data_IF_928321670265
#
_entry.id   IF_928321670265
#
_cell.length_a   1.000
_cell.length_b   1.000
_cell.length_c   1.000
_cell.angle_alpha   90.00
_cell.angle_beta   90.00
_cell.angle_gamma   90.00
#
_symmetry.space_group_name_H-M   'P 1'
#
loop_
_entity.id
_entity.type
_entity.pdbx_description
1 polymer ?
#
# COMPACT_ATOMS: atom_id res chain seq x y z
N UNK A 1 -22.22 27.47 -13.05
CA UNK A 1 -21.12 26.54 -12.28
C UNK A 1 -19.56 26.76 -13.04
N UNK A 2 -18.71 26.49 -12.08
CA UNK A 2 -16.98 27.16 -12.52
C UNK A 2 -16.41 26.26 -13.50
N UNK A 3 -17.12 25.51 -14.28
CA UNK A 3 -16.25 25.02 -15.57
C UNK A 3 -16.74 25.40 -16.65
N UNK A 4 -15.83 24.82 -18.02
CA UNK A 4 -16.37 25.66 -19.24
C UNK A 4 -17.77 24.61 -20.03
N UNK A 5 -18.05 25.48 -20.77
CA UNK A 5 -19.56 24.66 -21.76
C UNK A 5 -19.11 23.43 -21.81
N UNK A 6 -18.26 23.05 -22.64
CA UNK A 6 -17.61 21.42 -23.39
C UNK A 6 -17.31 20.79 -22.30
N UNK A 7 -17.23 20.52 -20.98
CA UNK A 7 -17.53 20.01 -19.51
C UNK A 7 -19.07 19.62 -19.10
N UNK A 8 -19.33 20.75 -18.95
CA UNK A 8 -20.70 20.78 -18.48
C UNK A 8 -21.88 19.85 -19.73
N UNK A 9 -21.35 19.97 -21.05
CA UNK A 9 -22.39 19.26 -21.87
C UNK A 9 -22.10 18.19 -21.84
N UNK A 10 -20.67 17.50 -21.78
CA UNK A 10 -20.08 16.29 -21.97
C UNK A 10 -20.91 15.41 -20.37
N UNK A 11 -21.12 16.46 -19.52
CA UNK A 11 -21.54 15.55 -18.21
C UNK A 11 -22.95 15.52 -18.24
N UNK A 12 -24.12 16.45 -18.63
CA UNK A 12 -25.30 16.83 -18.91
C UNK A 12 -25.76 15.17 -20.46
N UNK A 13 -24.90 15.12 -20.75
CA UNK A 13 -25.30 13.88 -22.09
C UNK A 13 -24.72 12.61 -21.37
N UNK A 14 -23.86 12.69 -21.18
CA UNK A 14 -23.51 11.17 -19.87
C UNK A 14 -24.81 10.80 -18.61
N UNK A 15 -25.26 12.17 -18.14
CA UNK A 15 -26.15 11.78 -17.25
C UNK A 15 -27.58 11.75 -17.44
N UNK A 16 -27.73 12.01 -19.35
CA UNK A 16 -28.84 11.80 -19.63
C UNK A 16 -29.37 10.93 -20.29
N UNK A 17 -28.88 9.80 -20.05
CA UNK A 17 -28.45 8.47 -20.23
C UNK A 17 -29.40 7.31 -18.57
N UNK A 18 -29.62 8.12 -17.80
CA UNK A 18 -29.92 8.10 -16.40
C UNK A 18 -31.30 7.75 -15.95
N UNK A 19 -32.18 7.17 -16.43
CA UNK A 19 -33.60 7.17 -16.46
C UNK A 19 -34.12 7.52 -14.98
N UNK A 20 -33.91 6.93 -13.93
CA UNK A 20 -34.03 7.45 -12.61
C UNK A 20 -34.02 8.48 -11.74
N UNK A 21 -33.75 9.69 -12.70
CA UNK A 21 -33.49 11.11 -12.37
C UNK A 21 -34.21 12.02 -12.31
N UNK A 22 -34.22 12.85 -11.44
CA UNK A 22 -35.00 14.21 -11.37
C UNK A 22 -33.96 14.98 -13.10
N UNK A 23 -34.78 15.51 -13.67
CA UNK A 23 -34.14 16.64 -14.95
C UNK A 23 -34.00 17.96 -14.42
N UNK A 24 -32.32 17.68 -14.13
CA UNK A 24 -31.60 19.06 -14.03
C UNK A 24 -30.36 19.47 -15.04
N UNK A 25 -30.52 20.43 -15.42
CA UNK A 25 -29.28 20.62 -16.86
C UNK A 25 -28.22 21.10 -15.70
N UNK A 26 -27.04 21.45 -15.95
CA UNK A 26 -25.46 22.09 -15.50
C UNK A 26 -25.28 23.14 -16.40
N UNK A 27 -25.56 24.32 -16.56
CA UNK A 27 -25.52 25.39 -16.96
C UNK A 27 -24.33 26.14 -16.72
N UNK A 28 -23.49 26.86 -17.74
CA UNK A 28 -22.72 28.02 -17.12
C UNK A 28 -22.43 29.67 -17.88
N UNK A 29 -22.42 30.52 -17.58
CA UNK A 29 -21.64 31.57 -18.72
C UNK A 29 -20.49 32.17 -18.72
N UNK A 30 -19.31 30.86 -18.61
CA UNK A 30 -17.74 30.66 -18.73
C UNK A 30 -17.95 30.28 -20.43
N UNK A 31 -16.97 30.53 -21.38
CA UNK A 31 -16.32 29.93 -22.26
C UNK A 31 -16.77 28.83 -22.68
N UNK A 32 -16.57 28.74 -23.93
CA UNK A 32 -16.55 27.02 -24.54
C UNK A 32 -15.74 26.14 -23.99
N UNK A 33 -14.13 26.71 -23.45
CA UNK A 33 -12.97 26.12 -23.26
C UNK A 33 -12.77 24.90 -24.62
N UNK A 34 -11.76 24.56 -24.00
CA UNK A 34 -10.78 23.20 -24.77
C UNK A 34 -11.60 21.43 -24.77
N UNK A 35 -11.17 21.02 -26.01
CA UNK A 35 -12.27 19.81 -26.12
C UNK A 35 -11.41 19.02 -25.65
N UNK A 36 -12.44 17.71 -24.69
CA UNK A 36 -12.21 17.01 -24.06
C UNK A 36 -10.89 15.70 -24.83
N UNK A 37 -10.03 15.48 -24.84
CA UNK A 37 -9.27 14.76 -25.01
C UNK A 37 -9.56 13.09 -24.57
N UNK A 38 -10.17 12.56 -25.39
CA UNK A 38 -9.58 10.48 -25.02
C UNK A 38 -8.47 10.26 -25.56
N UNK A 39 -7.77 9.46 -24.15
CA UNK A 39 -6.38 8.82 -24.57
C UNK A 39 -7.17 6.95 -24.22
N UNK A 40 -7.25 6.10 -25.00
CA UNK A 40 -7.28 4.48 -24.66
C UNK A 40 -5.77 4.09 -25.10
N UNK A 41 -5.02 3.57 -23.61
CA UNK A 41 -4.24 2.80 -22.78
C UNK A 41 -4.09 1.35 -23.33
N UNK A 42 -3.49 0.42 -23.52
CA UNK A 42 -3.24 -0.83 -23.44
C UNK A 42 -3.26 -1.53 -21.94
N UNK A 43 -2.37 -0.54 -21.12
CA UNK A 43 -2.62 -1.12 -19.57
C UNK A 43 -2.03 -0.18 -18.68
N UNK A 44 -2.61 -0.14 -17.48
CA UNK A 44 -2.57 0.70 -16.25
C UNK A 44 -1.44 1.09 -16.08
N UNK A 45 -0.30 1.12 -16.60
CA UNK A 45 0.96 1.60 -16.33
C UNK A 45 1.13 2.71 -17.96
N UNK A 46 0.38 2.55 -19.20
CA UNK A 46 0.46 3.03 -20.55
C UNK A 46 -0.79 4.29 -19.85
N UNK A 47 -1.70 4.05 -19.38
CA UNK A 47 -2.35 5.12 -18.60
C UNK A 47 -1.50 5.83 -17.71
N UNK A 48 -1.39 5.63 -16.76
CA UNK A 48 -0.69 6.27 -15.55
C UNK A 48 0.74 6.97 -16.10
N UNK A 49 1.27 6.42 -17.19
CA UNK A 49 2.30 7.02 -17.71
C UNK A 49 2.05 8.29 -18.87
N UNK A 50 0.91 8.52 -19.90
CA UNK A 50 0.08 9.18 -19.95
C UNK A 50 -0.29 10.57 -19.81
N UNK A 51 -0.72 10.23 -18.26
CA UNK A 51 -0.93 10.87 -17.03
C UNK A 51 0.16 11.92 -16.77
N UNK A 52 0.89 11.31 -16.10
CA UNK A 52 2.06 12.08 -15.67
C UNK A 52 2.98 12.79 -17.12
N UNK A 53 2.83 12.21 -18.04
CA UNK A 53 3.57 12.96 -19.08
C UNK A 53 2.42 14.17 -19.37
N UNK A 54 1.74 13.97 -19.41
CA UNK A 54 0.69 15.07 -19.72
C UNK A 54 0.36 16.50 -18.59
N UNK A 55 1.01 15.95 -17.18
CA UNK A 55 1.14 16.63 -16.05
C UNK A 55 2.74 17.56 -16.58
N UNK A 56 3.48 16.75 -16.45
CA UNK A 56 4.72 17.12 -16.90
C UNK A 56 4.81 18.74 -17.75
N UNK A 57 4.19 18.24 -18.94
CA UNK A 57 4.07 19.30 -20.31
C UNK A 57 3.08 20.24 -20.27
N UNK A 58 2.22 20.17 -19.08
CA UNK A 58 1.33 21.59 -18.84
C UNK A 58 1.90 22.36 -17.65
N UNK A 59 2.87 21.94 -16.97
CA UNK A 59 3.50 22.22 -15.90
C UNK A 59 4.90 22.79 -16.88
N UNK A 60 5.30 22.50 -17.58
CA UNK A 60 6.39 23.01 -18.42
C UNK A 60 5.60 24.43 -19.46
N UNK A 61 4.28 24.14 -19.99
CA UNK A 61 3.54 25.55 -19.95
C UNK A 61 3.03 26.70 -18.92
N UNK A 62 3.80 26.28 -17.86
CA UNK A 62 3.50 27.28 -16.77
C UNK A 62 2.65 27.10 -15.61
N UNK A 63 1.50 26.01 -15.78
CA UNK A 63 0.13 25.29 -15.02
C UNK A 63 0.98 25.06 -13.70
N UNK A 64 0.45 25.45 -12.56
CA UNK A 64 1.45 24.71 -11.40
C UNK A 64 0.48 23.28 -11.36
N UNK A 65 1.24 22.48 -10.58
CA UNK A 65 0.74 20.54 -10.18
C UNK A 65 -0.61 20.69 -9.39
N UNK A 66 -0.80 21.82 -8.51
CA UNK A 66 -1.68 22.10 -7.30
C UNK A 66 -3.22 22.73 -7.93
N UNK A 67 -3.04 23.04 -9.30
CA UNK A 67 -4.30 22.93 -10.18
C UNK A 67 -4.70 22.03 -11.30
N UNK A 68 -3.99 20.92 -11.05
CA UNK A 68 -4.55 19.89 -11.72
C UNK A 68 -5.05 18.60 -10.85
N UNK A 69 -5.71 18.05 -11.47
CA UNK A 69 -6.55 16.91 -10.69
C UNK A 69 -6.23 15.97 -11.33
N UNK A 70 -6.26 14.57 -11.05
CA UNK A 70 -6.48 13.48 -11.21
C UNK A 70 -7.94 12.15 -10.69
N UNK A 71 -8.79 11.98 -11.43
CA UNK A 71 -10.07 11.65 -10.82
C UNK A 71 -10.12 10.21 -11.05
N UNK A 72 -10.40 9.26 -10.43
CA UNK A 72 -10.43 8.03 -10.46
C UNK A 72 -11.56 7.10 -9.94
N UNK A 73 -12.19 6.08 -10.39
CA UNK A 73 -13.41 5.17 -9.78
C UNK A 73 -13.36 4.53 -8.74
N UNK A 74 -12.22 3.80 -8.36
CA UNK A 74 -11.72 2.71 -7.52
C UNK A 74 -10.22 2.84 -6.93
N UNK A 75 -10.36 2.99 -5.25
CA UNK A 75 -8.78 2.59 -4.71
C UNK A 75 -7.71 1.89 -5.50
N UNK A 76 -7.67 0.77 -6.09
CA UNK A 76 -7.24 0.07 -6.72
C UNK A 76 -6.30 0.90 -8.18
N UNK A 77 -7.04 1.20 -8.46
CA UNK A 77 -6.55 2.94 -9.86
C UNK A 77 -5.54 3.52 -9.39
N UNK A 78 -5.27 3.86 -8.20
CA UNK A 78 -4.50 4.80 -7.76
C UNK A 78 -3.02 4.33 -7.31
N UNK A 79 -3.11 3.26 -7.69
CA UNK A 79 -1.79 2.27 -7.67
C UNK A 79 -0.60 2.79 -8.99
N UNK A 80 -1.21 2.42 -9.79
CA UNK A 80 -0.24 3.00 -10.92
C UNK A 80 -0.51 4.36 -11.32
N UNK A 81 -0.93 4.68 -10.48
CA UNK A 81 -0.94 6.18 -11.20
C UNK A 81 0.37 6.79 -9.79
N UNK A 82 0.19 6.53 -8.42
CA UNK A 82 1.06 6.91 -7.10
C UNK A 82 2.82 6.54 -7.74
N UNK A 83 2.60 5.12 -8.47
CA UNK A 83 4.15 4.45 -9.10
C UNK A 83 4.56 5.46 -9.76
N UNK A 84 3.47 6.06 -11.08
CA UNK A 84 4.28 6.86 -12.35
C UNK A 84 4.82 8.81 -11.66
N UNK A 85 3.82 8.74 -10.47
CA UNK A 85 3.99 10.50 -10.42
C UNK A 85 5.20 10.26 -9.06
N UNK A 86 5.24 8.91 -8.21
CA UNK A 86 6.43 9.14 -7.88
C UNK A 86 8.09 8.84 -8.21
N UNK A 87 7.78 8.37 -9.49
CA UNK A 87 8.83 8.10 -10.33
C UNK A 87 9.32 9.15 -11.14
N UNK A 88 8.29 10.16 -11.29
CA UNK A 88 8.46 11.47 -12.25
C UNK A 88 8.85 12.41 -11.49
N UNK A 89 8.89 12.04 -10.39
CA UNK A 89 9.00 13.30 -9.09
C UNK A 89 7.92 13.90 -9.20
N UNK A 90 6.73 13.85 -9.22
CA UNK A 90 5.44 14.79 -9.56
C UNK A 90 5.08 14.67 -8.19
N UNK A 91 4.82 16.39 -7.26
CA UNK A 91 4.39 16.13 -5.94
C UNK A 91 2.90 15.83 -6.23
N UNK A 92 2.11 15.17 -5.24
CA UNK A 92 0.94 15.08 -5.26
C UNK A 92 0.39 14.54 -4.04
N UNK A 93 -0.95 14.85 -3.88
CA UNK A 93 -1.35 13.91 -2.70
C UNK A 93 -3.13 13.87 -3.08
N UNK A 94 -3.18 12.45 -2.29
CA UNK A 94 -4.52 11.58 -2.19
C UNK A 94 -5.50 12.40 -1.47
N UNK A 95 -6.67 12.70 -2.17
CA UNK A 95 -7.68 12.94 -1.40
C UNK A 95 -8.99 11.45 -1.15
N UNK A 96 -9.14 11.50 0.55
CA UNK A 96 -10.36 10.38 0.48
C UNK A 96 -9.74 9.06 0.19
N UNK A 97 -8.43 8.76 0.52
CA UNK A 97 -7.74 7.66 0.39
C UNK A 97 -6.67 7.21 1.03
N UNK A 98 -5.93 6.41 1.25
CA UNK A 98 -4.80 5.58 2.13
C UNK A 98 -3.77 5.84 0.83
N UNK A 99 -2.49 6.48 0.54
CA UNK A 99 -1.82 5.84 -0.38
C UNK A 99 -1.17 4.50 -0.25
N UNK A 100 -0.97 3.70 -1.50
CA UNK A 100 -1.00 2.66 -1.36
C UNK A 100 -0.10 2.03 -0.58
N UNK A 101 1.07 2.39 -0.58
CA UNK A 101 2.69 1.94 0.41
C UNK A 101 2.16 2.49 1.87
N UNK A 102 0.99 3.70 2.34
CA UNK A 102 0.53 3.57 3.72
C UNK A 102 -0.55 2.66 4.59
N UNK A 103 -1.07 1.83 3.39
CA UNK A 103 -2.33 0.68 3.71
C UNK A 103 -1.87 0.04 4.26
N UNK A 104 -2.48 -0.88 5.40
CA UNK A 104 -1.86 -1.59 6.37
C UNK A 104 -1.28 -2.93 6.04
N UNK A 105 -2.01 -3.44 5.38
CA UNK A 105 -1.49 -4.93 4.91
C UNK A 105 -0.21 -4.61 4.03
N UNK A 106 0.06 -3.84 2.84
CA UNK A 106 1.16 -3.63 2.71
C UNK A 106 2.05 -3.27 3.11
N UNK A 107 2.23 -2.27 4.44
CA UNK A 107 3.58 -2.14 5.69
C UNK A 107 3.43 -3.52 5.96
N UNK A 108 2.52 -4.44 6.58
CA UNK A 108 2.81 -5.15 7.16
C UNK A 108 3.66 -6.22 6.36
N UNK A 109 3.18 -6.63 5.06
CA UNK A 109 3.89 -7.55 4.30
C UNK A 109 5.71 -7.17 4.19
N UNK A 110 5.73 -5.87 4.02
CA UNK A 110 6.76 -5.12 3.63
C UNK A 110 7.41 -5.21 4.96
N UNK A 111 6.82 -4.80 6.06
CA UNK A 111 7.90 -5.04 7.33
C UNK A 111 8.46 -6.43 7.36
N UNK A 112 7.49 -7.94 7.18
CA UNK A 112 8.01 -9.01 6.81
C UNK A 112 9.40 -9.01 6.03
N UNK A 113 9.32 -8.52 4.49
CA UNK A 113 10.10 -8.81 3.71
C UNK A 113 11.52 -7.75 4.44
N UNK A 114 11.52 -6.27 4.80
CA UNK A 114 12.64 -5.61 5.69
C UNK A 114 12.54 -6.53 6.67
N UNK A 115 12.01 -7.16 7.12
CA UNK A 115 13.12 -7.95 8.67
C UNK A 115 13.75 -9.43 7.77
N UNK A 116 13.18 -9.71 7.06
CA UNK A 116 13.89 -10.81 6.23
C UNK A 116 15.06 -10.24 5.91
N UNK A 117 15.23 -9.40 5.21
CA UNK A 117 16.58 -8.34 4.62
C UNK A 117 17.38 -8.17 5.57
N UNK A 118 17.19 -7.60 6.82
CA UNK A 118 17.53 -6.65 8.20
C UNK A 118 17.35 -7.30 9.61
N UNK A 119 17.74 -8.06 9.85
CA UNK A 119 17.21 -8.51 11.44
C UNK A 119 16.99 -7.35 12.35
N UNK A 120 18.01 -6.40 11.99
CA UNK A 120 18.10 -5.22 13.22
C UNK A 120 17.15 -4.15 12.39
N UNK A 121 15.93 -4.62 11.46
CA UNK A 121 15.13 -3.31 11.70
C UNK A 121 14.50 -4.15 12.60
N UNK A 122 14.31 -3.33 13.96
CA UNK A 122 13.48 -3.33 15.51
C UNK A 122 12.20 -2.43 14.91
N UNK A 123 11.96 -1.85 13.81
CA UNK A 123 10.55 -1.30 13.69
C UNK A 123 9.33 -2.18 12.86
N UNK A 124 9.91 -3.04 12.04
CA UNK A 124 9.72 -4.10 11.48
C UNK A 124 9.18 -5.04 11.87
N UNK A 125 10.27 -5.50 12.97
CA UNK A 125 9.82 -6.36 14.07
C UNK A 125 9.27 -6.34 14.50
N UNK A 126 8.47 -5.14 15.25
CA UNK A 126 7.50 -4.57 16.48
C UNK A 126 6.52 -4.81 16.08
N UNK A 127 6.24 -4.36 14.23
CA UNK A 127 5.06 -3.98 13.80
C UNK A 127 4.18 -5.25 13.63
N UNK A 128 5.40 -6.51 12.96
CA UNK A 128 4.61 -7.41 12.98
C UNK A 128 5.13 -9.04 13.39
N UNK A 129 5.80 -8.88 14.20
CA UNK A 129 5.99 -10.03 15.93
C UNK A 129 4.63 -10.87 16.18
N UNK A 130 3.67 -9.90 16.39
CA UNK A 130 2.08 -9.62 16.46
C UNK A 130 0.86 -10.14 15.78
N UNK A 131 1.41 -9.70 14.11
CA UNK A 131 0.80 -9.91 12.93
C UNK A 131 0.83 -11.05 12.00
N UNK A 132 0.49 -11.83 11.67
CA UNK A 132 -1.21 -12.06 12.42
C UNK A 132 -1.31 -12.73 13.77
N UNK A 133 -1.93 -12.18 14.92
CA UNK A 133 -2.28 -12.54 16.19
C UNK A 133 -1.15 -14.27 16.60
N UNK A 134 0.28 -14.05 17.75
CA UNK A 134 0.65 -15.14 18.46
C UNK A 134 0.14 -15.03 19.45
N UNK A 135 -0.23 -14.28 20.11
CA UNK A 135 -0.45 -14.42 21.62
C UNK A 135 0.82 -13.60 22.42
N UNK A 136 1.69 -12.76 21.63
CA UNK A 136 2.90 -12.07 21.85
C UNK A 136 2.35 -11.05 22.30
N UNK A 137 2.38 -11.00 23.70
CA UNK A 137 1.87 -8.90 24.14
C UNK A 137 3.50 -7.91 24.30
N UNK A 138 2.29 -7.21 24.50
CA UNK A 138 2.84 -5.73 24.09
C UNK A 138 4.41 -5.27 24.73
N UNK A 139 3.84 -6.04 26.30
CA UNK A 139 5.07 -5.86 27.67
C UNK A 139 6.21 -6.82 26.59
N UNK A 140 6.06 -8.10 26.07
CA UNK A 140 6.79 -8.97 25.38
C UNK A 140 7.82 -8.41 24.39
N UNK A 141 6.79 -7.45 23.89
CA UNK A 141 7.77 -6.65 22.44
C UNK A 141 8.65 -5.57 22.73
N UNK A 142 8.16 -5.00 23.71
CA UNK A 142 8.97 -4.26 24.26
C UNK A 142 10.34 -4.19 25.02
N UNK A 143 9.66 -5.30 25.91
CA UNK A 143 11.30 -5.96 26.23
C UNK A 143 12.22 -6.73 24.84
N UNK A 144 11.20 -7.24 23.90
CA UNK A 144 12.80 -8.02 23.00
C UNK A 144 13.39 -6.80 22.41
N UNK A 145 12.25 -5.58 21.82
CA UNK A 145 12.95 -4.38 21.51
C UNK A 145 14.31 -4.13 22.00
N UNK A 146 13.94 -3.86 23.41
CA UNK A 146 15.15 -2.77 24.10
C UNK A 146 16.20 -3.67 24.28
N UNK A 147 16.02 -5.46 25.17
CA UNK A 147 17.00 -6.03 25.09
C UNK A 147 18.09 -6.13 23.23
N UNK A 148 17.35 -5.97 22.49
CA UNK A 148 17.58 -6.21 21.16
C UNK A 148 18.46 -5.03 20.94
N UNK A 149 18.19 -3.66 21.14
CA UNK A 149 18.91 -2.89 21.14
C UNK A 149 19.81 -2.69 22.00
N UNK A 150 19.73 -3.04 23.41
CA UNK A 150 20.54 -2.83 24.37
C UNK A 150 22.24 -3.67 24.16
N UNK A 151 21.77 -4.87 23.61
CA UNK A 151 22.87 -6.09 23.57
C UNK A 151 23.59 -5.49 22.25
N UNK A 152 23.10 -4.47 21.10
CA UNK A 152 23.64 -4.95 19.54
C UNK A 152 23.31 -6.14 19.15
N UNK A 153 22.30 -7.24 18.85
CA UNK A 153 21.57 -8.38 18.43
C UNK A 153 20.44 -8.05 17.44
N UNK A 154 20.59 -8.64 16.28
CA UNK A 154 19.39 -8.71 15.71
C UNK A 154 17.83 -9.43 16.54
N UNK A 155 17.16 -9.47 15.74
CA UNK A 155 15.52 -9.75 16.47
C UNK A 155 16.08 -11.32 16.51
N UNK A 156 16.28 -11.91 15.54
CA UNK A 156 16.11 -13.68 15.50
C UNK A 156 17.46 -14.05 16.46
N UNK A 157 18.59 -13.23 16.27
CA UNK A 157 19.68 -14.11 16.70
C UNK A 157 19.56 -13.63 18.63
N UNK A 158 18.78 -12.56 18.87
CA UNK A 158 18.26 -12.41 20.23
C UNK A 158 17.17 -13.49 20.84
N UNK A 159 16.13 -13.50 20.06
CA UNK A 159 15.33 -14.92 19.87
C UNK A 159 16.11 -16.35 20.64
N UNK A 160 16.98 -16.60 19.68
CA UNK A 160 18.13 -17.80 19.51
C UNK A 160 18.37 -18.01 21.13
N UNK A 161 18.88 -16.61 21.81
CA UNK A 161 19.40 -16.91 23.23
C UNK A 161 17.78 -16.41 24.32
N UNK A 162 16.86 -17.09 23.62
CA UNK A 162 15.67 -16.01 25.11
C UNK A 162 15.77 -16.69 25.98
N UNK A 163 16.33 -17.99 26.51
CA UNK A 163 16.67 -18.62 27.83
C UNK A 163 17.48 -18.12 28.64
N UNK A 164 17.84 -17.03 28.56
CA UNK A 164 18.89 -16.45 28.91
C UNK A 164 18.60 -15.19 29.74
N UNK A 165 17.24 -14.73 29.04
CA UNK A 165 16.55 -13.77 29.30
C UNK A 165 14.91 -14.09 30.12
N UNK A 166 14.90 -14.41 31.10
CA UNK A 166 14.04 -14.46 32.34
C UNK A 166 12.53 -13.40 32.04
N UNK A 167 12.62 -12.44 31.44
CA UNK A 167 11.59 -11.47 31.02
C UNK A 167 10.69 -11.73 29.71
N UNK A 168 11.56 -12.75 28.89
CA UNK A 168 11.02 -13.11 27.97
C UNK A 168 10.57 -14.87 27.90
N UNK A 169 10.62 -15.65 29.17
CA UNK A 169 10.85 -16.74 29.43
C UNK A 169 8.99 -17.20 28.94
N UNK A 170 8.07 -16.48 29.24
CA UNK A 170 6.93 -16.83 29.07
C UNK A 170 6.56 -16.94 27.95
N UNK A 171 6.72 -16.19 26.83
CA UNK A 171 6.91 -16.24 25.40
C UNK A 171 7.79 -17.03 25.04
N UNK A 172 8.72 -17.39 25.21
CA UNK A 172 10.05 -18.10 24.56
C UNK A 172 9.59 -19.04 23.66
N UNK A 173 8.20 -19.79 23.60
CA UNK A 173 8.00 -20.82 22.44
C UNK A 173 7.42 -20.08 21.17
N UNK A 174 6.64 -19.21 21.24
CA UNK A 174 6.09 -18.50 19.91
C UNK A 174 7.04 -17.21 20.10
N UNK A 175 7.96 -16.66 20.58
CA UNK A 175 9.11 -15.96 20.24
C UNK A 175 10.23 -16.69 18.98
N UNK A 176 10.57 -18.07 19.42
CA UNK A 176 11.18 -19.16 18.77
C UNK A 176 10.53 -19.42 17.29
N UNK A 177 9.35 -19.56 17.30
CA UNK A 177 7.96 -20.33 16.46
C UNK A 177 8.27 -18.40 15.37
N UNK A 178 8.19 -17.53 15.33
CA UNK A 178 8.50 -15.89 14.76
C UNK A 178 9.84 -16.09 14.17
N UNK A 179 10.96 -16.44 15.26
CA UNK A 179 12.31 -16.52 14.72
C UNK A 179 12.27 -17.69 13.46
N UNK A 180 11.84 -18.49 13.54
CA UNK A 180 12.13 -19.99 12.60
C UNK A 180 11.39 -19.64 11.42
N UNK A 181 10.19 -18.65 11.34
CA UNK A 181 9.52 -18.36 10.20
C UNK A 181 10.49 -17.28 9.76
N UNK A 182 11.08 -16.61 9.95
CA UNK A 182 12.01 -15.84 9.50
C UNK A 182 13.10 -15.88 8.79
N UNK A 183 13.95 -16.97 9.99
CA UNK A 183 15.16 -17.41 9.05
C UNK A 183 14.35 -18.55 8.23
N UNK A 184 13.52 -19.12 7.84
CA UNK A 184 12.98 -19.90 7.01
C UNK A 184 13.01 -19.15 5.61
N UNK A 185 12.46 -17.93 5.66
CA UNK A 185 12.00 -16.96 4.69
C UNK A 185 13.57 -16.27 3.93
N UNK A 186 14.45 -16.14 5.24
CA UNK A 186 15.25 -15.62 4.94
C UNK A 186 16.54 -16.92 4.30
N UNK A 187 16.68 -17.62 4.70
CA UNK A 187 17.32 -18.81 3.63
C UNK A 187 16.72 -19.16 2.28
N UNK A 188 15.39 -18.71 2.04
CA UNK A 188 15.03 -18.82 1.10
C UNK A 188 14.88 -18.06 -0.43
N UNK A 189 14.96 -16.52 0.56
CA UNK A 189 15.40 -15.17 -0.22
C UNK A 189 17.39 -15.34 -0.66
N UNK A 190 17.97 -16.06 -0.33
CA UNK A 190 19.51 -16.13 -0.51
C UNK A 190 19.42 -17.40 -1.66
N UNK A 191 18.07 -17.57 -1.88
CA UNK A 191 18.28 -19.04 -2.95
C UNK A 191 18.65 -18.30 -4.64
N UNK A 192 19.38 -18.88 -5.66
CA UNK A 192 19.50 -17.60 -6.74
C UNK A 192 18.82 -18.15 -7.81
N UNK A 193 17.63 -18.45 -7.62
CA UNK A 193 16.58 -18.67 -8.18
C UNK A 193 15.55 -18.35 -8.02
N UNK A 194 15.41 -17.69 -6.57
CA UNK A 194 14.55 -17.12 -6.17
C UNK A 194 13.79 -15.96 -6.45
N UNK A 195 12.26 -16.75 -6.79
CA UNK A 195 10.99 -15.76 -7.17
C UNK A 195 10.40 -14.89 -6.07
N UNK A 196 10.74 -13.37 -6.27
CA UNK A 196 9.97 -12.79 -5.04
C UNK A 196 8.59 -12.86 -4.71
N UNK A 197 8.22 -12.74 -6.46
CA UNK A 197 6.42 -13.01 -6.24
C UNK A 197 5.84 -14.28 -5.58
N UNK A 198 6.27 -15.35 -5.61
CA UNK A 198 6.79 -16.86 -5.31
C UNK A 198 6.94 -16.91 -3.54
N UNK A 199 7.61 -15.82 -3.81
CA UNK A 199 8.50 -15.76 -2.12
C UNK A 199 7.09 -15.31 -1.21
N UNK A 200 6.64 -14.43 -1.55
CA UNK A 200 5.73 -13.15 -0.60
C UNK A 200 4.46 -13.94 -0.80
N UNK A 201 3.84 -14.72 -1.62
CA UNK A 201 2.75 -15.50 -1.76
C UNK A 201 2.76 -16.58 -0.96
N UNK A 202 3.66 -17.11 -1.33
CA UNK A 202 4.33 -18.47 0.10
C UNK A 202 4.00 -18.11 1.62
N UNK A 203 4.78 -16.71 1.69
CA UNK A 203 4.90 -15.87 3.13
C UNK A 203 3.41 -15.90 3.53
N UNK A 204 2.90 -15.13 2.44
CA UNK A 204 1.29 -14.72 2.59
C UNK A 204 0.44 -15.84 3.20
N UNK A 205 0.53 -17.17 2.67
CA UNK A 205 -0.33 -18.23 3.13
C UNK A 205 0.54 -18.74 4.07
N UNK A 206 1.63 -18.90 4.04
CA UNK A 206 2.61 -19.65 5.74
C UNK A 206 1.86 -18.80 6.93
N UNK A 207 1.46 -17.46 7.22
CA UNK A 207 1.36 -16.89 7.86
C UNK A 207 -0.03 -17.03 8.01
N UNK A 208 -0.72 -17.45 7.30
CA UNK A 208 -2.33 -17.17 7.01
C UNK A 208 -2.66 -15.85 7.24
N UNK A 209 -2.33 -14.91 6.64
CA UNK A 209 -2.50 -13.66 6.61
C UNK A 209 -3.66 -13.16 5.93
N UNK A 210 -4.65 -13.91 4.72
CA UNK A 210 -5.68 -13.96 4.10
C UNK A 210 -7.11 -13.94 5.64
N UNK A 211 -6.82 -14.89 6.00
CA UNK A 211 -7.41 -15.51 7.14
C UNK A 211 -7.85 -14.23 8.49
N UNK A 212 -6.39 -13.69 8.44
CA UNK A 212 -6.22 -12.60 9.29
C UNK A 212 -6.86 -11.42 9.00
N UNK A 213 -7.12 -11.29 8.17
CA UNK A 213 -7.98 -9.75 7.33
C UNK A 213 -9.23 -10.19 7.40
N UNK A 214 -9.71 -11.13 7.04
CA UNK A 214 -11.13 -11.80 7.17
C UNK A 214 -11.72 -11.29 8.78
N UNK A 215 -10.88 -11.66 9.25
CA UNK A 215 -11.26 -11.74 10.67
C UNK A 215 -11.41 -10.88 11.71
N UNK A 216 -10.26 -9.64 11.04
CA UNK A 216 -10.24 -8.26 11.74
C UNK A 216 -11.22 -7.10 11.36
N UNK A 217 -11.24 -7.11 10.04
CA UNK A 217 -12.23 -6.29 9.15
C UNK A 217 -12.75 -7.07 8.42
N UNK A 218 -14.16 -8.07 8.01
CA UNK A 218 -14.93 -8.16 7.15
C UNK A 218 -15.22 -7.49 5.99
N UNK A 219 -15.37 -6.50 6.09
CA UNK A 219 -16.23 -5.44 5.49
C UNK A 219 -14.99 -4.95 4.74
N UNK A 220 -14.15 -4.85 4.32
CA UNK A 220 -13.15 -4.45 3.75
C UNK A 220 -12.28 -5.14 3.29
N UNK A 221 -12.68 -6.83 3.53
CA UNK A 221 -11.51 -7.55 3.27
C UNK A 221 -11.00 -7.67 1.66
N UNK A 222 -12.63 -7.43 0.18
CA UNK A 222 -11.57 -7.43 -0.38
C UNK A 222 -11.44 -6.58 -1.10
N UNK A 223 -11.28 -5.29 -0.44
CA UNK A 223 -10.68 -4.30 -0.93
C UNK A 223 -9.22 -4.36 -0.75
N UNK A 224 -8.60 -4.87 0.24
CA UNK A 224 -7.52 -5.08 0.81
C UNK A 224 -6.77 -6.34 0.21
N UNK A 225 -7.66 -7.21 0.38
CA UNK A 225 -7.20 -8.41 -0.87
C UNK A 225 -6.80 -8.08 -2.48
N UNK A 226 -7.68 -6.65 -3.04
CA UNK A 226 -6.80 -6.38 -4.34
C UNK A 226 -6.10 -5.42 -4.17
N UNK A 227 -5.48 -4.85 -2.89
CA UNK A 227 -3.89 -5.00 -2.79
C UNK A 227 -2.52 -5.56 -3.23
N UNK A 228 -3.16 -7.31 -2.27
CA UNK A 228 -1.84 -7.82 -1.77
C UNK A 228 -1.65 -8.86 -3.63
#
# INVERSE_FOLDING_TARGET
YRSAKTILNSANEVIHHNLGRKRKTLWTQNEIGEKITLYQADTEGGEAGYIAGQMQKLHGEGKAYKEMAILFRTNAQSRALEEHLIRDNIPYRLFAGIPFYQRKEIKDLLCYLRLIVNDRDYVAAQRIINVPKRGIGATTEERLRLLAAEKDLGITELIGRVEQYTELSRAAAKLKDFAALIEEYRERAQEPDCDLSELLESLITRIRYIEYLREEDPERTEDRLDNI
#
